data_IF_874480346440
#
_entry.id   IF_874480346440
#
_cell.length_a   1.000
_cell.length_b   1.000
_cell.length_c   1.000
_cell.angle_alpha   90.00
_cell.angle_beta   90.00
_cell.angle_gamma   90.00
#
_symmetry.space_group_name_H-M   'P 1'
#
loop_
_entity.id
_entity.type
_entity.pdbx_description
1 polymer ?
#
# COMPACT_ATOMS: atom_id res chain seq x y z
N UNK A 1 -17.20 11.58 -16.19
CA UNK A 1 -16.21 11.08 -16.41
C UNK A 1 -15.03 11.45 -16.11
N UNK A 2 -14.35 12.35 -15.43
CA UNK A 2 -13.03 12.92 -14.89
C UNK A 2 -12.76 12.03 -13.91
N UNK A 3 -13.25 12.26 -12.81
CA UNK A 3 -13.30 11.00 -11.81
C UNK A 3 -12.50 9.85 -12.31
N UNK A 4 -13.12 8.81 -13.31
CA UNK A 4 -12.77 7.37 -13.57
C UNK A 4 -11.82 7.57 -14.30
N UNK A 5 -11.57 7.99 -15.10
CA UNK A 5 -10.00 8.75 -15.45
C UNK A 5 -8.66 8.55 -14.75
N UNK A 6 -8.94 9.58 -14.10
CA UNK A 6 -7.92 10.12 -12.99
C UNK A 6 -7.92 8.36 -12.07
N UNK A 7 -8.92 7.92 -11.33
CA UNK A 7 -8.72 6.80 -10.55
C UNK A 7 -7.90 6.01 -11.47
N UNK A 8 -8.24 5.51 -12.67
CA UNK A 8 -7.70 4.58 -13.58
C UNK A 8 -6.14 4.71 -14.02
N UNK A 9 -6.06 6.12 -13.93
CA UNK A 9 -4.22 6.28 -14.10
C UNK A 9 -3.71 6.01 -12.49
N UNK A 10 -4.49 6.58 -11.62
CA UNK A 10 -3.62 6.67 -10.22
C UNK A 10 -3.54 4.97 -10.12
N UNK A 11 -4.50 4.35 -10.31
CA UNK A 11 -4.68 2.59 -10.04
C UNK A 11 -3.43 2.13 -10.73
N UNK A 12 -3.62 2.19 -12.21
CA UNK A 12 -2.64 1.45 -13.24
C UNK A 12 -1.38 1.70 -12.48
N UNK A 13 -0.70 3.14 -11.73
CA UNK A 13 0.30 3.25 -11.59
C UNK A 13 0.62 2.45 -10.11
N UNK A 14 -0.21 2.56 -9.08
CA UNK A 14 0.10 1.08 -8.01
C UNK A 14 0.86 -0.19 -8.54
N UNK A 15 0.19 -0.95 -9.69
CA UNK A 15 -0.03 -1.68 -10.09
C UNK A 15 1.24 -1.70 -10.87
N UNK A 16 2.15 -0.72 -11.16
CA UNK A 16 3.48 -0.79 -12.28
C UNK A 16 2.96 -0.71 -13.96
N UNK A 17 1.79 -0.64 -14.38
CA UNK A 17 1.45 -1.03 -15.47
C UNK A 17 1.00 0.88 -15.99
N UNK A 18 2.21 0.71 -17.22
CA UNK A 18 2.32 2.22 -18.15
C UNK A 18 1.27 2.08 -19.32
N UNK A 19 0.73 1.48 -19.79
CA UNK A 19 -0.08 1.50 -21.01
C UNK A 19 -1.70 1.27 -19.96
N UNK A 20 -2.27 1.99 -20.99
CA UNK A 20 -4.05 1.90 -21.00
C UNK A 20 -4.53 0.95 -21.46
N UNK A 21 -5.17 -0.46 -20.66
CA UNK A 21 -5.76 -1.76 -21.35
C UNK A 21 -7.21 -1.23 -20.66
N UNK A 22 -8.14 -1.65 -21.99
CA UNK A 22 -9.44 -1.80 -21.28
C UNK A 22 -10.13 -2.76 -20.24
N UNK A 23 -9.66 -3.78 -19.97
CA UNK A 23 -9.85 -4.67 -18.89
C UNK A 23 -8.73 -4.29 -17.36
N UNK A 24 -8.26 -3.41 -17.16
CA UNK A 24 -6.75 -3.09 -15.92
C UNK A 24 -7.73 -2.60 -15.24
N UNK A 25 -9.18 -2.24 -15.23
CA UNK A 25 -10.18 -1.84 -14.52
C UNK A 25 -10.89 -3.00 -13.86
N UNK A 26 -10.89 -3.93 -14.61
CA UNK A 26 -11.54 -5.05 -13.95
C UNK A 26 -10.54 -5.74 -12.99
N UNK A 27 -9.14 -5.75 -13.25
CA UNK A 27 -8.09 -6.08 -12.76
C UNK A 27 -7.72 -5.86 -11.38
N UNK A 28 -7.87 -4.01 -11.58
CA UNK A 28 -8.07 -3.55 -10.26
C UNK A 28 -9.18 -3.77 -9.51
N UNK A 29 -10.11 -3.96 -9.83
CA UNK A 29 -11.27 -4.01 -8.72
C UNK A 29 -10.95 -5.77 -8.07
N UNK A 30 -10.82 -6.30 -9.09
CA UNK A 30 -10.29 -8.20 -8.52
C UNK A 30 -9.67 -8.05 -7.51
N UNK A 31 -8.42 -7.07 -7.47
CA UNK A 31 -7.53 -7.16 -6.82
C UNK A 31 -8.03 -6.41 -5.45
N UNK A 32 -9.23 -5.34 -5.09
CA UNK A 32 -9.87 -4.42 -4.50
C UNK A 32 -10.84 -5.38 -3.87
N UNK A 33 -11.73 -6.25 -4.58
CA UNK A 33 -12.65 -7.58 -3.94
C UNK A 33 -11.76 -8.23 -3.24
N UNK A 34 -10.62 -9.19 -3.10
CA UNK A 34 -9.73 -9.84 -2.77
C UNK A 34 -8.93 -9.30 -1.29
N UNK A 35 -8.57 -8.04 -1.50
CA UNK A 35 -8.40 -7.54 -0.17
C UNK A 35 -9.70 -7.12 0.88
N UNK A 36 -10.31 -6.95 0.26
CA UNK A 36 -11.93 -6.83 0.85
C UNK A 36 -11.87 -8.40 2.15
N UNK A 37 -12.16 -9.31 1.37
CA UNK A 37 -12.52 -10.51 1.71
C UNK A 37 -11.12 -10.90 2.28
N UNK A 38 -10.44 -10.95 2.54
CA UNK A 38 -8.87 -11.63 2.82
C UNK A 38 -8.96 -10.80 4.45
N UNK A 39 -9.32 -9.38 4.00
CA UNK A 39 -9.23 -8.22 5.21
C UNK A 39 -7.57 -7.69 5.28
N UNK A 40 -7.00 -7.53 3.93
CA UNK A 40 -5.67 -7.74 3.96
C UNK A 40 -5.59 -5.55 4.16
N UNK A 41 -4.08 -5.17 4.69
CA UNK A 41 -3.92 -4.00 4.73
C UNK A 41 -3.71 -3.40 3.05
N UNK A 42 -4.12 -2.11 3.32
CA UNK A 42 -4.51 -1.21 1.82
C UNK A 42 -3.21 -1.17 1.41
N UNK A 43 -2.29 0.07 2.27
CA UNK A 43 -0.64 0.08 1.70
C UNK A 43 -0.13 -1.01 1.57
N UNK A 44 -0.28 -2.00 2.68
CA UNK A 44 0.63 -3.38 2.48
C UNK A 44 0.60 -3.94 1.18
N UNK A 45 -0.79 -3.91 1.06
CA UNK A 45 -1.13 -5.03 -0.28
C UNK A 45 -0.51 -4.46 -1.60
N UNK A 46 -0.63 -2.95 -1.38
CA UNK A 46 -0.09 -2.29 -2.58
C UNK A 46 1.42 -2.64 -2.82
N UNK A 47 2.25 -1.97 -1.51
CA UNK A 47 3.24 -1.96 -1.65
C UNK A 47 4.27 -3.47 -1.81
N UNK A 48 2.97 -4.79 -1.60
CA UNK A 48 3.66 -5.98 -1.90
C UNK A 48 3.75 -6.47 -3.18
N UNK A 49 3.37 -5.97 -3.91
CA UNK A 49 3.23 -6.10 -5.40
C UNK A 49 4.83 -5.61 -5.83
N UNK A 50 5.31 -5.12 -5.87
CA UNK A 50 6.53 -4.89 -6.00
C UNK A 50 7.88 -6.12 -5.51
N UNK A 51 6.98 -6.67 -4.84
CA UNK A 51 8.16 -8.09 -3.95
C UNK A 51 7.15 -9.72 -4.21
N UNK A 52 6.41 -9.71 -5.03
CA UNK A 52 5.12 -10.61 -6.00
C UNK A 52 5.37 -11.47 -5.93
N UNK A 53 7.13 -11.70 -6.23
CA UNK A 53 7.75 -12.88 -6.74
C UNK A 53 8.10 -13.72 -5.43
N UNK A 54 9.03 -12.63 -4.18
CA UNK A 54 9.64 -12.91 -3.08
C UNK A 54 8.49 -14.04 -2.52
N UNK A 55 9.36 -14.80 -1.75
CA UNK A 55 8.36 -16.06 -0.70
C UNK A 55 8.27 -15.44 0.93
N UNK A 56 8.21 -14.10 0.59
CA UNK A 56 7.59 -13.03 2.00
C UNK A 56 6.05 -12.49 1.79
N UNK A 57 5.70 -12.47 0.26
CA UNK A 57 4.71 -11.67 -0.17
C UNK A 57 3.09 -11.91 1.00
N UNK A 58 2.91 -11.09 1.74
CA UNK A 58 1.31 -10.93 2.17
C UNK A 58 0.17 -11.91 1.53
N UNK A 59 0.61 -11.78 0.01
CA UNK A 59 -0.62 -11.99 -0.62
C UNK A 59 -0.67 -13.60 -0.99
N UNK A 60 0.41 -14.30 -0.66
CA UNK A 60 0.53 -15.45 -1.21
C UNK A 60 -0.41 -16.81 -1.04
N UNK A 61 -0.73 -16.41 0.31
CA UNK A 61 -1.78 -17.36 1.22
C UNK A 61 -3.34 -17.90 1.08
N UNK A 62 -3.58 -17.38 -0.36
CA UNK A 62 -5.24 -17.33 -1.07
C UNK A 62 -5.19 -18.06 -2.27
N UNK A 63 -5.96 -18.92 -2.77
CA UNK A 63 -5.40 -19.48 -3.85
C UNK A 63 -6.65 -18.45 -5.33
N UNK A 64 -7.41 -17.79 -4.44
CA UNK A 64 -8.25 -16.72 -5.18
C UNK A 64 -7.82 -15.62 -5.87
N UNK A 65 -6.04 -15.32 -4.88
CA UNK A 65 -5.28 -14.02 -5.26
C UNK A 65 -4.33 -15.15 -6.37
N UNK A 66 -3.61 -16.71 -6.39
CA UNK A 66 -2.59 -16.63 -7.20
C UNK A 66 -3.56 -16.85 -8.30
N UNK A 67 -5.16 -16.66 -8.60
CA UNK A 67 -6.06 -16.74 -9.89
C UNK A 67 -5.50 -15.97 -10.23
N UNK A 68 -5.72 -14.48 -9.40
CA UNK A 68 -5.80 -13.39 -10.01
C UNK A 68 -3.89 -13.11 -10.40
N UNK A 69 -3.51 -13.07 -9.70
CA UNK A 69 -1.91 -13.28 -10.00
C UNK A 69 -1.43 -14.04 -11.57
N UNK A 70 -1.94 -14.61 -11.67
CA UNK A 70 -1.79 -15.12 -13.04
C UNK A 70 -2.44 -14.59 -14.08
N UNK A 71 -3.95 -13.60 -13.90
CA UNK A 71 -4.63 -12.62 -14.80
C UNK A 71 -3.69 -11.39 -15.04
N UNK A 72 -2.73 -10.93 -13.85
CA UNK A 72 -1.81 -9.66 -13.56
C UNK A 72 -0.41 -10.10 -14.36
N UNK A 73 0.04 -10.77 -14.36
CA UNK A 73 1.41 -11.34 -15.04
C UNK A 73 0.82 -11.19 -16.74
N UNK A 74 -0.28 -11.83 -17.13
CA UNK A 74 -0.96 -12.18 -18.63
C UNK A 74 -1.03 -10.56 -18.87
N UNK A 75 -1.47 -9.44 -17.93
CA UNK A 75 -1.21 -7.99 -18.06
C UNK A 75 -0.10 -7.31 -18.05
N UNK A 76 0.96 -7.33 -17.48
CA UNK A 76 1.88 -7.15 -17.35
C UNK A 76 2.93 -7.49 -18.80
N UNK A 77 2.94 -8.76 -19.29
CA UNK A 77 3.40 -8.96 -20.63
C UNK A 77 2.90 -8.44 -21.98
N UNK A 78 1.85 -7.96 -21.49
CA UNK A 78 1.15 -6.97 -23.23
C UNK A 78 1.74 -5.34 -22.74
N UNK A 79 3.06 -5.42 -22.27
CA UNK A 79 3.82 -4.43 -22.47
C UNK A 79 5.16 -4.67 -21.80
N UNK A 80 5.64 -3.78 -23.17
CA UNK A 80 7.83 -3.97 -23.25
C UNK A 80 8.32 -3.63 -21.96
N UNK A 81 7.94 -3.58 -20.82
CA UNK A 81 8.48 -2.63 -19.63
C UNK A 81 9.09 -3.65 -18.66
N UNK A 82 10.56 -3.19 -18.32
CA UNK A 82 11.70 -4.02 -17.50
C UNK A 82 11.05 -4.47 -16.09
N UNK A 83 11.46 -5.44 -15.31
CA UNK A 83 10.98 -5.38 -14.00
C UNK A 83 11.78 -4.07 -13.07
N UNK A 84 12.42 -3.91 -13.25
CA UNK A 84 13.27 -2.68 -12.35
C UNK A 84 12.50 -1.17 -12.50
N UNK A 85 11.68 -1.19 -13.76
CA UNK A 85 11.38 0.12 -14.08
C UNK A 85 9.83 0.15 -14.11
N UNK A 86 9.21 -1.61 -13.94
CA UNK A 86 8.04 -1.36 -12.64
C UNK A 86 7.64 -1.43 -10.85
N UNK A 87 8.87 -2.06 -10.85
CA UNK A 87 8.87 -1.96 -9.40
C UNK A 87 9.73 -0.75 -8.73
N UNK A 88 10.18 0.47 -9.66
CA UNK A 88 10.07 1.86 -9.36
C UNK A 88 9.02 2.09 -9.59
N UNK A 89 8.25 2.02 -10.56
CA UNK A 89 6.63 2.75 -10.46
C UNK A 89 6.10 2.39 -9.67
N UNK A 90 6.05 1.05 -9.33
CA UNK A 90 4.98 0.77 -7.78
C UNK A 90 5.33 1.36 -6.71
N UNK A 91 6.81 1.40 -6.09
CA UNK A 91 7.36 2.18 -5.17
C UNK A 91 6.85 3.88 -5.67
N UNK A 92 6.97 4.17 -6.39
CA UNK A 92 6.42 6.06 -6.05
C UNK A 92 5.35 6.17 -6.01
N UNK A 93 4.27 5.14 -6.50
CA UNK A 93 2.93 4.94 -6.38
C UNK A 93 2.46 4.88 -5.44
N UNK A 94 3.31 3.85 -4.20
CA UNK A 94 2.90 3.15 -2.92
C UNK A 94 3.52 3.57 -2.05
N UNK A 95 2.76 4.17 -1.21
CA UNK A 95 3.72 4.58 0.04
C UNK A 95 3.62 3.60 0.56
N UNK A 96 5.39 3.47 1.93
CA UNK A 96 5.97 2.82 2.52
C UNK A 96 5.21 3.25 4.25
N UNK A 97 4.91 4.78 4.49
CA UNK A 97 4.52 5.26 5.78
C UNK A 97 3.12 6.17 5.42
N UNK A 98 2.45 5.61 6.38
CA UNK A 98 1.17 6.60 6.11
C UNK A 98 0.56 7.34 7.79
N UNK A 99 -0.03 8.13 8.04
CA UNK A 99 -0.67 7.88 9.20
C UNK A 99 -1.46 7.22 9.79
N UNK A 100 -0.92 6.18 10.01
CA UNK A 100 -2.12 5.47 10.59
C UNK A 100 -2.64 5.65 12.11
N UNK A 101 -3.96 4.94 12.59
CA UNK A 101 -4.30 5.30 13.80
C UNK A 101 -3.67 4.91 15.53
N UNK A 102 -2.83 3.91 15.23
CA UNK A 102 -2.30 3.42 15.93
C UNK A 102 -1.03 4.11 16.52
N UNK A 103 -0.13 4.61 15.03
CA UNK A 103 1.18 5.35 15.19
C UNK A 103 0.52 6.76 15.70
N UNK A 104 -0.53 7.48 15.24
CA UNK A 104 -0.86 8.47 15.89
C UNK A 104 -1.13 9.04 17.15
N UNK A 105 -2.06 7.55 17.79
CA UNK A 105 -2.30 7.73 19.26
C UNK A 105 -0.78 7.10 19.73
N UNK A 106 -0.21 6.47 19.72
CA UNK A 106 0.82 6.61 20.52
C UNK A 106 1.49 8.05 20.26
N UNK A 107 1.66 8.94 19.57
CA UNK A 107 2.27 9.77 19.50
C UNK A 107 1.41 10.76 20.14
N UNK A 108 0.29 10.88 19.96
CA UNK A 108 -0.68 11.61 21.29
C UNK A 108 -0.32 11.40 22.43
N UNK A 109 -0.47 9.76 22.85
CA UNK A 109 -0.02 10.08 24.37
C UNK A 109 0.86 10.13 25.00
N UNK A 110 2.52 10.07 24.25
CA UNK A 110 3.69 10.36 24.63
C UNK A 110 3.76 11.85 24.87
N UNK A 111 2.95 12.74 23.71
CA UNK A 111 3.28 13.94 23.38
C UNK A 111 2.48 14.59 24.64
N UNK A 112 1.39 13.97 25.47
CA UNK A 112 0.57 14.65 27.01
C UNK A 112 1.06 14.35 28.07
N UNK A 113 2.58 13.37 28.00
CA UNK A 113 3.31 13.28 28.39
C UNK A 113 4.38 14.40 28.83
N UNK A 114 4.26 15.29 27.58
CA UNK A 114 5.86 16.18 27.30
C UNK A 114 6.89 15.62 26.01
N UNK A 115 6.67 14.34 26.24
CA UNK A 115 7.56 13.31 25.02
C UNK A 115 7.07 13.66 23.36
N UNK A 116 7.86 15.12 22.58
CA UNK A 116 7.53 14.56 21.36
C UNK A 116 8.39 14.30 20.70
N UNK A 117 9.49 13.47 21.25
CA UNK A 117 10.43 12.37 19.74
C UNK A 117 10.07 11.95 19.04
N UNK A 118 8.93 11.08 19.35
CA UNK A 118 8.06 10.15 18.14
C UNK A 118 7.24 11.02 17.32
N UNK A 119 6.82 11.73 17.78
CA UNK A 119 6.40 13.26 16.75
C UNK A 119 7.61 13.60 15.51
N UNK A 120 8.35 14.19 16.23
CA UNK A 120 9.34 14.80 15.24
C UNK A 120 10.02 13.78 14.04
N UNK A 121 10.07 12.63 14.66
CA UNK A 121 10.61 11.03 14.10
C UNK A 121 9.67 11.03 13.21
N UNK A 122 7.93 10.93 13.93
CA UNK A 122 7.43 10.52 12.52
C UNK A 122 7.04 11.11 11.54
N UNK A 123 6.94 12.79 12.14
CA UNK A 123 6.63 14.01 10.30
C UNK A 123 8.29 13.93 9.95
N UNK A 124 9.15 13.74 10.49
CA UNK A 124 10.58 13.20 9.32
C UNK A 124 10.16 12.15 8.77
N UNK A 125 9.98 11.22 8.89
CA UNK A 125 9.78 9.92 7.95
C UNK A 125 8.25 9.98 7.22
N UNK A 126 7.45 10.82 7.14
CA UNK A 126 5.82 11.18 6.52
C UNK A 126 6.45 12.53 5.51
N UNK A 127 8.08 13.09 5.44
CA UNK A 127 8.35 14.00 4.45
C UNK A 127 8.71 13.52 3.17
N UNK A 128 8.78 11.72 3.30
CA UNK A 128 9.53 10.90 2.29
C UNK A 128 9.09 9.42 2.92
N UNK A 129 7.48 9.61 2.33
CA UNK A 129 6.29 7.87 2.83
C UNK A 129 7.11 7.52 2.00
N UNK A 130 7.51 7.12 0.38
CA UNK A 130 7.95 6.33 -0.45
C UNK A 130 9.33 5.28 -0.41
N UNK A 131 10.48 6.03 0.42
CA UNK A 131 11.62 5.38 0.70
C UNK A 131 11.54 4.41 1.76
N UNK A 132 11.89 3.01 1.98
CA UNK A 132 12.09 2.08 3.00
C UNK A 132 13.28 2.90 3.72
N UNK A 133 13.63 3.29 4.92
CA UNK A 133 14.15 3.52 5.71
C UNK A 133 14.29 2.79 7.49
N UNK A 134 15.24 2.23 7.70
CA UNK A 134 15.70 1.03 8.49
C UNK A 134 15.12 1.78 9.96
N UNK A 135 15.38 3.14 9.76
CA UNK A 135 14.79 3.53 11.27
C UNK A 135 13.96 4.14 11.44
N UNK A 136 13.10 3.81 10.67
CA UNK A 136 11.37 4.35 10.64
C UNK A 136 10.75 2.83 10.47
N UNK A 137 11.35 1.96 10.43
CA UNK A 137 10.51 0.75 10.55
C UNK A 137 9.51 0.33 10.90
N UNK A 138 9.65 0.93 12.33
CA UNK A 138 8.09 0.30 13.47
C UNK A 138 6.97 1.09 12.50
N UNK A 139 7.26 2.95 12.15
CA UNK A 139 5.56 2.70 11.10
C UNK A 139 5.23 2.84 9.84
N UNK A 140 6.27 1.99 9.47
CA UNK A 140 5.54 0.96 8.28
C UNK A 140 4.50 -0.45 8.61
N UNK A 141 4.56 -0.57 9.70
CA UNK A 141 3.50 -2.08 10.16
C UNK A 141 2.57 -2.06 10.22
N UNK A 142 1.24 -2.28 10.30
CA UNK A 142 0.16 -2.82 10.36
C UNK A 142 0.08 -2.75 11.41
N UNK A 143 -1.30 -2.21 12.67
CA UNK A 143 -1.69 -2.62 13.73
C UNK A 143 -1.32 -3.52 14.52
N UNK A 144 -1.10 -4.17 16.00
CA UNK A 144 -1.38 -5.50 16.28
C UNK A 144 -2.70 -5.56 16.50
N UNK A 145 -3.50 -6.68 17.21
CA UNK A 145 -4.67 -6.46 17.28
C UNK A 145 -5.08 -6.05 18.59
N UNK A 146 -3.73 -5.67 19.57
CA UNK A 146 -4.34 -4.96 20.49
C UNK A 146 -4.06 -3.15 20.08
N UNK A 147 -3.50 -3.24 19.16
CA UNK A 147 -3.19 -1.68 18.88
C UNK A 147 -4.31 -1.11 18.15
N UNK A 148 -5.13 -1.88 17.31
CA UNK A 148 -6.24 -1.32 16.44
C UNK A 148 -7.05 -0.11 17.37
N UNK A 149 -7.40 0.79 17.00
CA UNK A 149 -7.84 1.96 17.26
C UNK A 149 -8.71 1.48 16.46
N UNK A 150 -10.14 1.19 17.21
CA UNK A 150 -11.53 1.09 16.52
C UNK A 150 -12.75 2.22 16.67
N UNK A 151 -12.09 3.74 17.27
CA UNK A 151 -12.66 4.63 17.53
C UNK A 151 -11.84 5.70 16.91
N UNK A 152 -12.52 6.14 16.15
CA UNK A 152 -10.96 7.84 15.79
C UNK A 152 -12.47 8.93 15.60
N UNK A 153 -11.93 10.05 16.93
CA UNK A 153 -12.22 11.05 17.18
C UNK A 153 -12.08 12.01 15.48
N UNK A 154 -12.21 11.84 14.48
CA UNK A 154 -12.21 12.72 13.20
C UNK A 154 -13.73 12.54 13.27
N UNK A 155 -14.26 12.99 13.93
CA UNK A 155 -15.75 13.25 13.56
C UNK A 155 -15.97 14.68 12.70
N UNK A 156 -16.00 14.64 11.13
CA UNK A 156 -16.95 15.34 9.93
C UNK A 156 -17.25 14.58 9.07
#
# INVERSE_FOLDING_TARGET
DTYKNFWLKNFRAKFGLHKSFIKDKDLINDFLSLMEKHNLDFTLSFQGLAKINNEGSLLKNYDDFNRWKLKYYDRLNQENISLAERIKTIKFANPVYIPRNHVIEKIITESLENDFARFHAFNKCLSNPFEENKEYTEFGKAPLDNEKVLETFCGT
#
